data_IF_411740154306
#
_entry.id   IF_411740154306
#
_cell.length_a   1.000
_cell.length_b   1.000
_cell.length_c   1.000
_cell.angle_alpha   90.00
_cell.angle_beta   90.00
_cell.angle_gamma   90.00
#
_symmetry.space_group_name_H-M   'P 1'
#
loop_
_entity.id
_entity.type
_entity.pdbx_description
1 polymer ?
#
# COMPACT_ATOMS: atom_id res chain seq x y z
N UNK A 1 -6.60 -10.47 -7.06
CA UNK A 1 -7.70 -9.29 -7.07
C UNK A 1 -6.77 -8.16 -6.94
N UNK A 2 -7.49 -6.73 -7.05
CA UNK A 2 -6.39 -5.63 -7.51
C UNK A 2 -5.74 -5.19 -6.08
N UNK A 3 -5.96 -5.67 -4.69
CA UNK A 3 -4.58 -5.25 -3.89
C UNK A 3 -3.25 -6.31 -4.04
N UNK A 4 -3.69 -7.93 -4.92
CA UNK A 4 -2.83 -8.51 -5.05
C UNK A 4 -1.50 -7.89 -6.39
N UNK A 5 -2.41 -6.97 -7.04
CA UNK A 5 -1.27 -6.44 -8.53
C UNK A 5 -0.85 -5.58 -8.06
N UNK A 6 -1.49 -4.18 -6.78
CA UNK A 6 -0.68 -3.33 -6.70
C UNK A 6 0.43 -4.15 -5.74
N UNK A 7 0.41 -4.74 -4.71
CA UNK A 7 1.42 -5.06 -3.85
C UNK A 7 2.18 -6.09 -4.92
N UNK A 8 1.94 -6.96 -6.09
CA UNK A 8 3.26 -7.34 -6.91
C UNK A 8 3.93 -6.50 -7.76
N UNK A 9 3.63 -5.51 -7.84
CA UNK A 9 3.33 -4.56 -8.98
C UNK A 9 4.93 -3.97 -7.80
N UNK A 10 4.55 -3.66 -6.81
CA UNK A 10 5.46 -2.84 -6.00
C UNK A 10 7.05 -3.94 -5.39
N UNK A 11 6.56 -5.07 -5.22
CA UNK A 11 7.59 -5.90 -4.81
C UNK A 11 8.50 -6.44 -6.09
N UNK A 12 7.99 -6.42 -7.16
CA UNK A 12 8.58 -6.72 -8.54
C UNK A 12 9.83 -5.85 -9.18
N UNK A 13 9.48 -4.17 -8.61
CA UNK A 13 10.64 -2.93 -8.79
C UNK A 13 11.38 -3.41 -7.63
N UNK A 14 11.45 -4.44 -6.36
CA UNK A 14 12.42 -4.13 -4.87
C UNK A 14 11.80 -3.53 -4.51
N UNK A 15 11.23 -3.12 -3.88
CA UNK A 15 10.26 -2.30 -3.10
C UNK A 15 9.84 -3.11 -2.14
N UNK A 16 10.35 -2.87 -0.96
CA UNK A 16 9.68 -3.73 0.52
C UNK A 16 8.32 -2.64 0.51
N UNK A 17 7.41 -3.80 0.36
CA UNK A 17 5.61 -3.29 1.00
C UNK A 17 5.66 -3.57 2.62
N UNK A 18 4.86 -2.97 3.03
CA UNK A 18 4.25 -2.72 4.51
C UNK A 18 2.56 -3.14 4.18
N UNK A 19 2.05 -3.65 3.85
CA UNK A 19 0.16 -3.65 3.50
C UNK A 19 -0.03 -3.72 4.94
N UNK A 20 -1.28 -2.67 5.60
CA UNK A 20 -1.88 -2.40 6.80
C UNK A 20 -3.11 -3.19 6.04
N UNK A 21 -3.31 -4.61 6.75
CA UNK A 21 -4.96 -4.75 7.05
C UNK A 21 -5.74 -5.01 8.47
N UNK A 22 -6.60 -4.26 8.36
CA UNK A 22 -7.60 -4.48 9.01
C UNK A 22 -9.19 -4.47 8.55
N UNK A 23 -9.61 -5.71 8.69
CA UNK A 23 -11.21 -5.86 8.09
C UNK A 23 -11.92 -4.73 8.51
N UNK A 24 -12.55 -4.16 7.41
CA UNK A 24 -13.43 -3.08 7.66
C UNK A 24 -12.97 -1.75 8.64
N UNK A 25 -12.31 -0.90 8.91
CA UNK A 25 -12.34 0.61 9.02
C UNK A 25 -12.23 0.53 10.53
N UNK A 26 -11.78 -0.55 11.64
CA UNK A 26 -11.48 -0.57 13.04
C UNK A 26 -10.02 -1.04 13.07
N UNK A 27 -8.97 0.19 13.34
CA UNK A 27 -7.80 -0.65 14.50
C UNK A 27 -8.18 -1.04 15.53
N UNK A 28 -8.35 -2.51 15.60
CA UNK A 28 -8.95 -3.37 16.49
C UNK A 28 -7.10 -3.95 17.00
N UNK A 29 -6.84 -3.86 18.22
CA UNK A 29 -6.17 -3.85 19.17
C UNK A 29 -6.91 -5.87 19.06
N UNK A 30 -5.74 -6.59 19.22
CA UNK A 30 -5.81 -8.20 19.22
C UNK A 30 -6.65 -8.83 20.32
N UNK A 31 -8.16 -8.58 20.14
CA UNK A 31 -8.62 -9.65 20.84
C UNK A 31 -10.03 -9.95 20.01
N UNK A 32 -9.60 -11.39 19.54
CA UNK A 32 -10.37 -12.70 19.00
C UNK A 32 -11.21 -12.62 18.46
N UNK A 33 -12.30 -11.43 17.86
CA UNK A 33 -13.14 -11.76 17.14
C UNK A 33 -12.52 -11.05 15.93
N UNK A 34 -11.93 -10.30 15.37
CA UNK A 34 -11.13 -10.15 14.14
C UNK A 34 -10.28 -10.39 13.44
N UNK A 35 -10.07 -11.59 14.12
CA UNK A 35 -8.84 -13.23 13.79
C UNK A 35 -9.12 -13.39 12.13
N UNK A 36 -10.37 -13.64 12.05
CA UNK A 36 -10.59 -15.02 10.72
C UNK A 36 -10.49 -13.93 9.51
N UNK A 37 -11.03 -13.10 9.57
CA UNK A 37 -11.37 -11.90 8.47
C UNK A 37 -9.57 -11.32 8.03
N UNK A 38 -9.48 -11.14 9.11
CA UNK A 38 -7.22 -10.23 8.76
C UNK A 38 -6.64 -11.50 8.39
N UNK A 39 -6.80 -12.69 8.89
CA UNK A 39 -6.15 -13.73 8.23
C UNK A 39 -6.58 -13.72 6.55
N UNK A 40 -7.60 -13.87 6.63
CA UNK A 40 -7.95 -14.35 5.02
C UNK A 40 -7.34 -12.71 3.93
N UNK A 41 -7.05 -12.10 4.72
CA UNK A 41 -6.50 -10.52 3.85
C UNK A 41 -4.95 -11.11 4.00
N UNK A 42 -4.70 -11.49 5.29
CA UNK A 42 -2.78 -11.93 5.11
C UNK A 42 -2.50 -13.09 4.12
N UNK A 43 -3.17 -14.44 4.03
CA UNK A 43 -3.14 -15.12 3.64
C UNK A 43 -3.26 -14.50 1.80
N UNK A 44 -4.21 -14.22 1.42
CA UNK A 44 -4.25 -13.22 0.12
C UNK A 44 -3.01 -12.69 -0.50
N UNK A 45 -3.10 -11.83 0.65
CA UNK A 45 -1.43 -11.00 0.49
C UNK A 45 -0.30 -11.78 0.58
N UNK A 46 0.10 -12.50 1.13
CA UNK A 46 1.46 -13.90 1.33
C UNK A 46 1.18 -14.52 -0.03
N UNK A 47 -0.16 -14.73 -1.15
CA UNK A 47 0.05 -15.12 -2.81
C UNK A 47 0.35 -14.09 -3.26
N UNK A 48 1.47 -13.89 -3.60
CA UNK A 48 2.13 -12.30 -4.07
C UNK A 48 3.24 -13.23 -5.21
N UNK A 49 3.42 -14.40 -4.68
CA UNK A 49 4.72 -14.93 -5.51
C UNK A 49 4.24 -16.35 -6.07
N UNK A 50 3.34 -16.70 -6.86
CA UNK A 50 2.52 -17.91 -7.48
C UNK A 50 2.25 -16.92 -8.77
N UNK A 51 2.80 -16.07 -8.86
CA UNK A 51 2.17 -15.12 -10.11
C UNK A 51 3.48 -14.15 -10.46
N UNK A 52 3.20 -13.49 -12.03
CA UNK A 52 4.27 -12.28 -11.90
C UNK A 52 3.30 -11.33 -12.78
N UNK A 53 3.58 -10.28 -12.98
CA UNK A 53 3.31 -9.14 -13.92
C UNK A 53 4.44 -9.12 -15.06
N UNK A 54 3.81 -9.08 -16.47
CA UNK A 54 4.23 -8.79 -17.41
C UNK A 54 5.09 -7.61 -17.79
N UNK A 55 6.01 -6.99 -18.79
CA UNK A 55 6.70 -6.04 -18.79
C UNK A 55 5.59 -5.11 -19.11
N UNK A 56 4.56 -5.76 -19.77
CA UNK A 56 3.52 -4.21 -20.52
C UNK A 56 2.46 -3.94 -19.47
N UNK A 57 2.36 -4.61 -18.65
CA UNK A 57 0.99 -4.78 -17.40
C UNK A 57 2.23 -3.77 -15.98
N UNK A 58 3.32 -4.06 -16.48
CA UNK A 58 4.07 -2.91 -15.27
C UNK A 58 5.02 -1.83 -15.94
N UNK A 59 4.60 -1.30 -17.51
CA UNK A 59 4.93 -0.14 -17.67
C UNK A 59 2.99 0.37 -18.00
N UNK A 60 1.48 -0.68 -17.77
CA UNK A 60 0.49 -0.07 -17.37
C UNK A 60 0.02 0.80 -16.53
N UNK A 61 0.70 0.00 -15.14
CA UNK A 61 0.84 0.30 -13.79
C UNK A 61 1.71 1.87 -13.40
N UNK A 62 2.73 1.67 -14.23
CA UNK A 62 3.88 2.83 -14.42
C UNK A 62 2.58 4.03 -15.23
N UNK A 63 1.76 3.70 -15.77
CA UNK A 63 1.34 5.02 -16.62
C UNK A 63 0.47 5.75 -15.39
N UNK A 64 -0.14 5.12 -14.20
CA UNK A 64 -1.09 5.21 -13.57
C UNK A 64 -0.50 6.27 -12.65
N UNK A 65 0.41 7.03 -12.40
CA UNK A 65 1.40 8.13 -11.91
C UNK A 65 0.79 9.16 -11.52
N UNK A 66 0.23 10.00 -10.54
CA UNK A 66 -0.30 11.41 -11.41
C UNK A 66 0.20 12.56 -9.87
N UNK A 67 1.07 12.19 -9.58
CA UNK A 67 1.45 12.78 -8.43
C UNK A 67 0.77 12.78 -7.11
N UNK A 68 0.13 12.09 -6.80
CA UNK A 68 -1.13 12.31 -5.78
C UNK A 68 -0.16 11.49 -4.51
N UNK A 69 -0.10 12.10 -3.56
CA UNK A 69 0.47 11.68 -1.83
C UNK A 69 -1.01 11.49 -0.94
N UNK A 70 -0.62 10.30 -0.56
CA UNK A 70 -2.06 9.85 0.54
C UNK A 70 -1.60 10.58 1.58
N UNK A 71 -0.59 10.60 2.36
CA UNK A 71 -0.08 11.41 3.55
C UNK A 71 -0.13 12.68 3.29
N UNK A 72 -1.56 13.56 3.99
CA UNK A 72 -1.34 15.08 4.02
C UNK A 72 -0.84 15.88 5.00
N UNK A 73 0.21 16.42 4.98
CA UNK A 73 0.76 17.18 5.82
C UNK A 73 -0.11 18.53 5.80
N UNK A 74 -0.28 18.93 7.05
CA UNK A 74 -1.28 20.42 7.58
C UNK A 74 -0.25 21.47 7.36
N UNK A 75 -0.62 22.11 7.26
CA UNK A 75 -0.07 23.96 6.61
C UNK A 75 1.19 24.12 7.65
N UNK A 76 0.89 23.69 9.23
CA UNK A 76 1.97 24.12 10.05
C UNK A 76 2.96 22.79 9.81
N UNK A 77 2.74 21.72 9.79
CA UNK A 77 3.95 20.78 9.72
C UNK A 77 4.46 21.40 7.90
N UNK A 78 4.44 21.91 7.21
CA UNK A 78 4.98 22.36 5.54
C UNK A 78 5.35 23.16 5.85
N UNK A 79 5.67 24.04 6.97
CA UNK A 79 6.06 25.20 7.49
C UNK A 79 7.58 24.99 8.01
N UNK A 80 7.42 23.77 8.49
CA UNK A 80 9.03 23.20 9.35
C UNK A 80 9.95 22.99 8.13
N UNK A 81 11.35 23.74 8.74
CA UNK A 81 12.44 24.25 7.81
C UNK A 81 13.22 23.04 7.17
N UNK A 82 12.43 21.79 7.99
CA UNK A 82 13.08 20.09 7.56
C UNK A 82 11.95 19.55 6.91
N UNK A 83 11.00 20.25 6.57
CA UNK A 83 9.50 19.41 5.61
C UNK A 83 10.06 19.37 4.53
N UNK A 84 10.15 17.82 4.26
CA UNK A 84 10.63 16.93 2.71
C UNK A 84 9.49 17.38 1.36
N UNK A 85 8.54 18.18 1.97
CA UNK A 85 7.39 18.33 1.18
C UNK A 85 6.66 19.75 1.63
N UNK A 86 7.97 21.16 1.54
CA UNK A 86 7.26 22.61 1.34
C UNK A 86 6.19 22.39 0.42
N UNK A 87 5.46 23.86 0.32
CA UNK A 87 4.60 24.27 -0.21
C UNK A 87 5.13 24.83 -1.28
N UNK A 88 5.29 24.35 -2.94
CA UNK A 88 5.86 25.55 -3.65
C UNK A 88 5.33 27.19 -3.53
#
# INVERSE_FOLDING_TARGET
TPAQVVLRWATQQGILVIPKSVSEGKSYCVTTIAIQAVIERISQNADLFDFELTDDEMKEMESLECGYRVVKLSKSERKHPQCPFPEG
#
